data_IF_929902985628
#
_entry.id   IF_929902985628
#
_cell.length_a   1.000
_cell.length_b   1.000
_cell.length_c   1.000
_cell.angle_alpha   90.00
_cell.angle_beta   90.00
_cell.angle_gamma   90.00
#
_symmetry.space_group_name_H-M   'P 1'
#
loop_
_entity.id
_entity.type
_entity.pdbx_description
1 polymer ?
#
# COMPACT_ATOMS: atom_id res chain seq x y z
N UNK A 1 7.48 10.57 28.75
CA UNK A 1 5.79 10.05 29.44
C UNK A 1 5.26 9.94 27.79
N UNK A 2 4.27 8.91 27.58
CA UNK A 2 3.35 8.39 26.81
C UNK A 2 2.35 8.30 27.27
N UNK A 3 1.01 8.96 27.20
CA UNK A 3 -0.26 8.05 28.13
C UNK A 3 -1.30 7.96 27.02
N UNK A 4 -1.30 6.47 27.05
CA UNK A 4 -2.14 6.10 26.04
C UNK A 4 -3.57 5.70 26.77
N UNK A 5 -5.13 6.55 26.53
CA UNK A 5 -6.18 6.38 27.35
C UNK A 5 -6.71 4.56 26.66
N UNK A 6 -6.01 4.19 25.22
CA UNK A 6 -7.37 3.20 25.03
C UNK A 6 -6.77 2.96 23.46
N UNK A 7 -7.58 1.95 22.86
CA UNK A 7 -7.37 1.87 21.75
C UNK A 7 -8.34 1.83 20.46
N UNK A 8 -8.70 2.96 19.45
CA UNK A 8 -9.32 2.52 18.78
C UNK A 8 -8.99 1.51 17.32
N UNK A 9 -9.92 0.71 16.92
CA UNK A 9 -9.63 -0.50 15.59
C UNK A 9 -10.64 0.36 14.79
N UNK A 10 -10.38 0.98 13.31
CA UNK A 10 -11.41 0.87 12.22
C UNK A 10 -11.16 0.55 11.06
N UNK A 11 -11.91 -0.01 10.71
CA UNK A 11 -11.80 -0.68 9.37
C UNK A 11 -12.50 -0.32 8.63
N UNK A 12 -12.28 0.27 7.43
CA UNK A 12 -13.41 0.52 6.24
C UNK A 12 -13.52 -0.06 4.72
N UNK A 13 -14.03 -0.48 4.63
CA UNK A 13 -14.30 -1.99 3.55
C UNK A 13 -15.70 -1.05 2.05
N UNK A 14 -15.27 -0.76 1.23
CA UNK A 14 -16.24 -0.28 0.50
C UNK A 14 -15.98 -1.28 -1.10
N UNK A 15 -17.39 -1.67 -1.29
CA UNK A 15 -18.06 -2.24 -2.19
C UNK A 15 -17.60 -1.71 -3.69
N UNK A 16 -18.17 -2.76 -4.68
CA UNK A 16 -18.11 -1.99 -6.18
C UNK A 16 -19.14 -0.55 -6.40
N UNK A 17 -20.26 -0.82 -5.44
CA UNK A 17 -21.54 -0.03 -5.82
C UNK A 17 -20.83 1.18 -4.78
N UNK A 18 -19.74 1.45 -4.07
CA UNK A 18 -19.51 2.68 -3.61
C UNK A 18 -20.53 2.56 -1.86
N UNK A 19 -20.87 1.08 -1.17
CA UNK A 19 -21.39 1.26 -0.16
C UNK A 19 -20.15 1.01 0.69
N UNK A 20 -20.31 1.39 1.56
CA UNK A 20 -19.14 1.45 2.58
C UNK A 20 -19.64 0.63 3.90
N UNK A 21 -18.66 -0.31 4.47
CA UNK A 21 -18.87 -1.34 5.48
C UNK A 21 -18.05 -0.78 6.48
N UNK A 22 -18.46 -0.20 7.90
CA UNK A 22 -17.05 0.37 8.81
C UNK A 22 -17.46 -0.45 10.02
N UNK A 23 -16.36 -0.74 10.15
CA UNK A 23 -16.21 -1.85 11.57
C UNK A 23 -15.29 -1.24 12.65
N UNK A 24 -15.87 -0.41 13.75
CA UNK A 24 -15.15 -0.32 14.69
C UNK A 24 -15.73 -0.91 15.97
N UNK A 25 -13.97 -1.21 16.60
CA UNK A 25 -14.34 -1.28 18.58
C UNK A 25 -13.29 -0.55 19.13
N UNK A 26 -13.93 -0.07 20.05
CA UNK A 26 -13.00 0.61 20.93
C UNK A 26 -12.39 0.11 22.52
N UNK A 27 -11.29 0.00 22.68
CA UNK A 27 -10.97 -0.43 23.71
C UNK A 27 -10.54 0.45 25.15
N UNK A 28 -10.96 0.42 26.22
CA UNK A 28 -10.53 1.26 27.42
C UNK A 28 -9.70 1.04 28.33
N UNK A 29 -8.97 1.54 29.20
CA UNK A 29 -7.90 0.77 29.80
C UNK A 29 -7.33 -0.21 29.50
N UNK A 30 -7.19 -0.73 28.68
CA UNK A 30 -6.16 -1.88 28.08
C UNK A 30 -6.57 -3.21 28.32
N UNK A 31 -8.03 -3.38 28.84
CA UNK A 31 -8.45 -4.58 29.18
C UNK A 31 -8.75 -5.21 27.91
N UNK A 32 -8.17 -6.15 27.84
CA UNK A 32 -8.08 -7.47 26.63
C UNK A 32 -7.06 -7.20 24.91
N UNK A 33 -6.40 -6.29 25.77
CA UNK A 33 -5.88 -5.78 24.54
C UNK A 33 -4.75 -6.52 23.73
N UNK A 34 -4.38 -7.61 24.16
CA UNK A 34 -3.82 -8.55 22.98
C UNK A 34 -5.25 -9.33 22.38
N UNK A 35 -6.20 -9.60 22.95
CA UNK A 35 -7.07 -10.82 22.50
C UNK A 35 -7.34 -9.96 21.73
N UNK A 36 -7.70 -8.70 22.02
CA UNK A 36 -8.56 -7.89 20.74
C UNK A 36 -7.62 -7.33 19.57
N UNK A 37 -6.33 -6.93 19.97
CA UNK A 37 -5.21 -6.75 18.62
C UNK A 37 -5.25 -8.40 17.79
N UNK A 38 -5.55 -9.36 18.54
CA UNK A 38 -5.06 -10.38 17.79
C UNK A 38 -6.48 -10.22 16.59
N UNK A 39 -8.06 -10.31 17.49
CA UNK A 39 -9.06 -9.80 16.63
C UNK A 39 -9.05 -9.24 15.71
N UNK A 40 -8.57 -8.16 15.60
CA UNK A 40 -7.69 -7.14 14.82
C UNK A 40 -7.26 -7.73 13.61
N UNK A 41 -6.12 -8.45 13.63
CA UNK A 41 -5.07 -9.17 12.71
C UNK A 41 -5.79 -10.01 12.47
N UNK A 42 -6.90 -11.16 12.48
CA UNK A 42 -7.20 -12.08 12.22
C UNK A 42 -8.71 -11.54 11.52
N UNK A 43 -8.83 -10.57 11.57
CA UNK A 43 -9.59 -9.96 10.37
C UNK A 43 -9.25 -9.30 9.45
N UNK A 44 -8.07 -8.69 9.40
CA UNK A 44 -7.21 -8.05 8.46
C UNK A 44 -6.74 -9.05 7.55
N UNK A 45 -6.51 -10.00 8.21
CA UNK A 45 -6.17 -11.32 7.68
C UNK A 45 -6.70 -12.13 7.35
N UNK A 46 -7.84 -12.64 7.51
CA UNK A 46 -9.17 -12.74 6.25
C UNK A 46 -9.57 -11.91 5.09
N UNK A 47 -9.97 -10.54 5.57
CA UNK A 47 -9.62 -9.80 4.27
C UNK A 47 -8.58 -10.21 3.10
N UNK A 48 -8.00 -9.95 3.54
CA UNK A 48 -6.46 -9.74 3.19
C UNK A 48 -6.74 -11.65 1.83
N UNK A 49 -6.98 -12.31 2.43
CA UNK A 49 -6.92 -13.52 1.99
C UNK A 49 -7.82 -13.90 0.96
N UNK A 50 -9.20 -13.24 1.43
CA UNK A 50 -10.70 -13.56 0.39
C UNK A 50 -10.70 -12.47 -0.64
N UNK A 51 -10.12 -11.41 -0.41
CA UNK A 51 -10.16 -10.26 -1.15
C UNK A 51 -9.12 -9.24 -1.70
N UNK A 52 -8.39 -9.22 -0.75
CA UNK A 52 -7.03 -8.07 -1.30
C UNK A 52 -6.18 -8.70 -2.03
N UNK A 53 -5.95 -9.91 -1.72
CA UNK A 53 -4.71 -10.96 -2.95
C UNK A 53 -5.44 -10.63 -4.22
N UNK A 54 -6.03 -10.88 -4.23
CA UNK A 54 -6.72 -11.56 -5.74
C UNK A 54 -7.37 -9.65 -6.31
N UNK A 55 -7.57 -8.68 -5.40
CA UNK A 55 -7.35 -6.96 -6.20
C UNK A 55 -5.95 -6.87 -6.11
N UNK A 56 -5.22 -7.18 -5.38
CA UNK A 56 -3.49 -6.72 -6.09
C UNK A 56 -2.60 -7.63 -7.11
N UNK A 57 -3.51 -8.79 -7.48
CA UNK A 57 -2.59 -9.65 -7.97
C UNK A 57 -3.20 -9.26 -9.33
N UNK A 58 -4.72 -8.83 -9.85
CA UNK A 58 -5.25 -8.18 -10.69
C UNK A 58 -4.34 -7.00 -11.35
N UNK A 59 -4.10 -5.94 -10.04
CA UNK A 59 -3.22 -4.75 -10.79
C UNK A 59 -2.26 -5.04 -11.18
N UNK A 60 -1.30 -6.00 -10.42
CA UNK A 60 0.11 -6.69 -10.88
C UNK A 60 0.19 -7.29 -11.99
N UNK A 61 -1.27 -7.90 -12.62
CA UNK A 61 -1.53 -8.55 -14.01
C UNK A 61 -1.72 -7.31 -15.22
N UNK A 62 -2.43 -6.48 -14.66
CA UNK A 62 -2.19 -4.93 -15.58
C UNK A 62 -1.01 -4.87 -15.90
N UNK A 63 -0.30 -4.84 -15.00
CA UNK A 63 1.20 -3.77 -14.98
C UNK A 63 2.31 -4.71 -15.95
N UNK A 64 2.02 -6.19 -15.63
CA UNK A 64 2.61 -6.98 -16.58
C UNK A 64 2.48 -6.78 -18.12
N UNK A 65 1.08 -6.50 -18.22
CA UNK A 65 0.36 -6.71 -19.46
C UNK A 65 0.93 -4.66 -20.01
N UNK A 66 1.37 -4.16 -19.37
CA UNK A 66 1.69 -2.71 -20.09
C UNK A 66 0.54 -1.75 -20.13
N UNK A 67 -1.11 -2.29 -19.17
CA UNK A 67 -1.78 -1.87 -19.01
C UNK A 67 -1.58 -0.46 -17.98
N UNK A 68 -2.13 0.62 -18.50
CA UNK A 68 -2.31 2.28 -17.71
C UNK A 68 -3.45 1.82 -16.11
N UNK A 69 -2.95 1.78 -15.12
CA UNK A 69 -4.02 2.17 -14.06
C UNK A 69 -3.54 2.94 -13.14
N UNK A 70 -5.07 3.46 -12.28
CA UNK A 70 -4.72 4.13 -11.10
C UNK A 70 -5.01 3.44 -9.80
N UNK A 71 -3.98 4.08 -8.59
CA UNK A 71 -4.66 3.57 -7.32
C UNK A 71 -4.58 4.22 -6.63
N UNK A 72 -5.26 4.89 -5.71
CA UNK A 72 -5.20 5.98 -4.33
C UNK A 72 -4.46 6.98 -5.31
N UNK A 73 -4.96 7.90 -6.15
CA UNK A 73 -4.06 9.01 -7.36
C UNK A 73 -3.27 8.63 -7.58
N UNK A 74 -2.63 7.49 -7.79
CA UNK A 74 -1.16 7.57 -8.20
C UNK A 74 -1.46 6.50 -9.66
N UNK A 75 -1.13 7.18 -10.74
CA UNK A 75 -1.27 6.88 -12.22
C UNK A 75 0.25 5.96 -12.22
N UNK A 76 0.15 4.65 -12.47
CA UNK A 76 1.57 3.05 -12.82
C UNK A 76 1.08 3.30 -14.40
N UNK A 77 1.81 3.33 -15.35
CA UNK A 77 2.67 3.12 -15.99
C UNK A 77 3.84 1.65 -16.66
N UNK A 78 3.99 1.82 -17.75
CA UNK A 78 5.22 0.46 -17.46
C UNK A 78 6.49 1.01 -16.56
N UNK A 79 6.94 2.05 -17.23
CA UNK A 79 7.98 1.78 -17.22
C UNK A 79 8.54 3.07 -15.36
N UNK A 80 7.12 3.76 -15.33
CA UNK A 80 6.73 4.89 -14.07
C UNK A 80 5.91 5.29 -13.29
N UNK A 81 5.22 5.63 -12.23
CA UNK A 81 4.35 6.56 -11.94
C UNK A 81 4.32 7.80 -12.12
N UNK A 82 2.64 8.35 -11.78
CA UNK A 82 2.99 9.67 -11.64
C UNK A 82 2.00 10.33 -10.64
N UNK A 83 2.48 11.14 -10.45
CA UNK A 83 0.98 12.24 -9.46
C UNK A 83 1.21 13.48 -9.34
N UNK A 84 0.06 14.41 -9.10
CA UNK A 84 0.44 15.62 -9.24
C UNK A 84 1.18 16.51 -10.17
N UNK A 85 1.59 16.23 -10.91
CA UNK A 85 2.39 16.48 -12.36
C UNK A 85 3.79 15.87 -12.21
N UNK A 86 4.28 15.24 -11.33
CA UNK A 86 5.40 14.66 -10.85
C UNK A 86 5.35 12.92 -11.26
N UNK A 87 6.65 12.74 -12.03
CA UNK A 87 7.23 11.60 -12.41
C UNK A 87 8.03 10.56 -11.79
N UNK A 88 8.00 9.72 -11.59
CA UNK A 88 9.12 9.02 -10.99
C UNK A 88 9.28 7.66 -11.44
N UNK A 89 10.07 7.37 -12.32
CA UNK A 89 10.59 6.11 -12.78
C UNK A 89 10.71 5.06 -11.93
N UNK A 90 10.50 3.44 -12.07
CA UNK A 90 10.52 2.45 -11.27
C UNK A 90 11.64 2.08 -10.65
N UNK A 91 13.00 2.49 -11.64
CA UNK A 91 14.75 2.73 -11.18
C UNK A 91 15.08 3.42 -10.15
N UNK A 92 14.35 4.45 -9.99
CA UNK A 92 13.90 5.93 -9.09
C UNK A 92 13.42 5.73 -8.10
N UNK A 93 12.31 4.62 -8.10
CA UNK A 93 11.67 4.90 -6.69
C UNK A 93 11.83 4.25 -6.17
N UNK A 94 11.31 4.68 -4.54
CA UNK A 94 11.57 3.81 -3.18
C UNK A 94 10.23 4.42 -2.42
N UNK A 95 10.34 2.99 -1.84
CA UNK A 95 9.06 2.95 -0.63
C UNK A 95 9.58 3.16 0.79
N UNK A 96 8.72 4.02 1.51
CA UNK A 96 9.39 4.23 2.75
C UNK A 96 8.26 3.30 4.03
N UNK A 97 7.96 2.75 4.78
CA UNK A 97 6.15 2.32 5.54
C UNK A 97 6.94 2.97 6.63
N UNK A 98 5.83 3.89 7.25
CA UNK A 98 5.64 3.98 8.65
C UNK A 98 4.12 3.49 9.46
N UNK A 99 3.73 3.78 10.39
CA UNK A 99 2.84 3.05 11.23
C UNK A 99 1.49 3.56 10.92
N UNK A 100 1.24 4.83 10.38
CA UNK A 100 0.06 5.18 10.15
C UNK A 100 -0.23 5.47 8.50
N UNK A 101 1.15 5.17 7.71
CA UNK A 101 1.47 5.88 6.52
C UNK A 101 2.41 5.13 5.43
N UNK A 102 2.40 5.46 4.44
CA UNK A 102 3.91 5.10 3.67
C UNK A 102 3.91 6.34 2.78
N UNK A 103 5.34 6.33 2.78
CA UNK A 103 6.12 7.65 1.75
C UNK A 103 6.40 6.97 -0.07
N UNK A 104 6.12 7.57 -0.82
CA UNK A 104 6.99 7.01 -2.48
C UNK A 104 7.42 8.39 -2.77
N UNK A 105 8.87 8.31 -2.81
CA UNK A 105 9.85 9.57 -3.20
C UNK A 105 10.93 8.70 -4.29
N UNK A 106 11.33 9.82 -4.55
CA UNK A 106 12.69 9.70 -5.98
C UNK A 106 13.75 9.46 -4.85
N UNK A 107 15.08 8.63 -4.97
CA UNK A 107 15.88 8.57 -5.30
C UNK A 107 17.00 9.76 -5.15
N UNK A 108 16.91 10.50 -6.76
CA UNK A 108 17.96 11.22 -6.86
C UNK A 108 17.53 12.78 -6.27
N UNK A 109 15.69 12.75 -6.53
CA UNK A 109 15.33 13.70 -5.81
C UNK A 109 14.16 13.76 -4.97
N UNK A 110 14.67 14.03 -3.99
CA UNK A 110 13.76 13.89 -2.37
C UNK A 110 12.32 14.74 -2.45
N UNK A 111 12.64 16.09 -3.50
CA UNK A 111 11.53 16.91 -3.45
C UNK A 111 10.32 15.99 -4.64
N UNK A 112 10.51 15.58 -5.29
CA UNK A 112 9.43 13.98 -5.85
C UNK A 112 9.32 13.42 -4.82
N UNK A 113 8.30 13.65 -3.73
CA UNK A 113 7.54 12.22 -2.82
C UNK A 113 5.81 12.72 -2.83
N UNK A 114 5.41 11.93 -2.39
CA UNK A 114 4.06 12.00 -1.62
C UNK A 114 3.96 11.21 -0.74
N UNK A 115 3.11 11.21 0.32
CA UNK A 115 2.70 10.53 1.41
C UNK A 115 1.02 10.25 1.24
N UNK A 116 1.02 8.71 1.99
CA UNK A 116 -0.31 7.71 1.99
C UNK A 116 -0.83 7.61 2.98
N UNK A 117 -1.76 7.86 3.56
CA UNK A 117 -2.32 7.41 4.37
C UNK A 117 -3.13 6.22 4.77
N UNK A 118 -2.69 5.76 5.54
CA UNK A 118 -4.08 4.50 5.80
C UNK A 118 -5.29 4.80 5.89
N UNK A 119 -5.79 5.32 6.69
CA UNK A 119 -7.01 5.90 7.45
C UNK A 119 -7.58 6.82 6.24
N UNK A 120 -6.84 8.04 5.81
CA UNK A 120 -7.75 9.09 4.63
C UNK A 120 -7.69 8.60 3.57
N UNK A 121 -6.15 8.12 2.84
CA UNK A 121 -6.17 7.67 1.28
C UNK A 121 -6.80 6.28 1.37
N UNK A 122 -7.99 6.60 0.11
CA UNK A 122 -8.95 5.01 -0.39
C UNK A 122 -7.46 4.37 -1.07
N UNK A 123 -7.71 3.22 -0.28
CA UNK A 123 -6.72 1.94 -1.31
C UNK A 123 -5.53 2.21 -1.04
N UNK A 124 -4.91 2.74 -0.01
CA UNK A 124 -3.36 2.94 -0.06
C UNK A 124 -2.90 1.46 0.19
N UNK A 125 -3.75 1.34 0.97
CA UNK A 125 -2.94 -0.29 1.87
C UNK A 125 -2.56 -1.50 0.40
N UNK A 126 -3.82 -0.94 -0.58
CA UNK A 126 -3.45 -2.26 -1.97
C UNK A 126 -2.47 -1.18 -2.91
N UNK A 127 -2.42 0.15 -3.18
CA UNK A 127 -1.18 0.72 -3.72
C UNK A 127 0.38 0.11 -3.25
N UNK A 128 0.37 0.45 -1.65
CA UNK A 128 1.42 -0.25 -1.16
C UNK A 128 2.05 -1.28 -1.62
N UNK A 129 1.20 -2.94 -1.72
CA UNK A 129 1.34 -4.13 -2.01
C UNK A 129 1.66 -4.00 -2.71
N UNK A 130 1.00 -3.33 -4.15
CA UNK A 130 1.15 -3.38 -5.42
C UNK A 130 3.14 -3.17 -6.17
N UNK A 131 3.29 -1.70 -5.61
CA UNK A 131 4.00 -0.59 -5.95
C UNK A 131 5.19 -1.71 -5.02
N UNK A 132 5.00 -2.07 -3.96
CA UNK A 132 6.38 -2.96 -3.30
C UNK A 132 6.37 -4.57 -3.87
N UNK A 133 5.49 -4.91 -5.23
CA UNK A 133 5.95 -6.39 -5.90
C UNK A 133 5.99 -5.54 -7.15
N UNK A 134 6.05 -4.56 -7.68
CA UNK A 134 6.59 -4.35 -8.91
C UNK A 134 8.36 -3.76 -8.58
N UNK A 135 8.40 -2.80 -7.55
CA UNK A 135 9.69 -2.54 -7.54
C UNK A 135 10.49 -3.66 -6.96
N UNK A 136 10.28 -4.82 -6.67
CA UNK A 136 11.13 -6.39 -6.31
C UNK A 136 11.33 -6.68 -7.54
N UNK A 137 10.03 -6.61 -7.99
CA UNK A 137 10.17 -7.89 -10.06
C UNK A 137 11.12 -6.62 -10.56
N UNK A 138 11.43 -5.58 -10.96
CA UNK A 138 11.92 -4.39 -11.78
C UNK A 138 13.61 -4.63 -11.20
N UNK A 139 13.89 -4.79 -9.74
CA UNK A 139 15.06 -5.03 -9.23
C UNK A 139 15.88 -6.10 -9.79
N UNK A 140 14.71 -7.07 -9.63
CA UNK A 140 15.11 -8.45 -10.56
C UNK A 140 15.54 -8.51 -11.73
N UNK A 141 14.93 -7.73 -12.65
CA UNK A 141 15.02 -7.37 -14.06
C UNK A 141 16.93 -6.82 -13.76
N UNK A 142 16.77 -5.64 -13.50
CA UNK A 142 17.92 -5.13 -13.72
C UNK A 142 19.35 -5.84 -13.39
N UNK A 143 19.31 -7.17 -12.17
CA UNK A 143 20.00 -7.52 -11.92
C UNK A 143 20.57 -8.63 -13.14
N UNK A 144 19.57 -9.19 -14.00
CA UNK A 144 19.45 -10.15 -14.58
C UNK A 144 20.45 -10.01 -15.97
N UNK A 145 20.21 -8.70 -16.27
CA UNK A 145 20.76 -7.81 -17.02
C UNK A 145 22.25 -7.64 -16.84
N UNK A 146 22.24 -7.04 -15.68
CA UNK A 146 24.16 -6.94 -15.33
C UNK A 146 24.58 -7.60 -15.08
N UNK A 147 23.77 -9.63 -15.06
CA UNK A 147 24.72 -10.54 -15.36
C UNK A 147 25.19 -11.15 -16.91
N UNK A 148 24.19 -10.36 -17.75
CA UNK A 148 24.55 -11.18 -19.31
C UNK A 148 25.66 -10.42 -20.00
N UNK A 149 26.15 -9.08 -19.24
CA UNK A 149 27.46 -8.02 -20.01
C UNK A 149 28.46 -8.55 -19.76
N UNK A 150 28.65 -9.56 -19.37
CA UNK A 150 30.37 -10.42 -19.31
C UNK A 150 30.46 -11.20 -20.56
#
# INVERSE_FOLDING_TARGET
MKFYIGREYLIFIQNKSGRELKINFKLFYRRKLTEKHHLYCDIIDELWDKFIRDITSNYYLKFKNNEKFSVSGIEIAEDRIRFNKTEILFEDLELKQYHHHFMIFSREDNYKNRMLYYLKDKDAVILFSVLKTIIKDEQLRTKEISHRSV
#
